data_IF_320006801255
#
_entry.id   IF_320006801255
#
_cell.length_a   1.000
_cell.length_b   1.000
_cell.length_c   1.000
_cell.angle_alpha   90.00
_cell.angle_beta   90.00
_cell.angle_gamma   90.00
#
_symmetry.space_group_name_H-M   'P 1'
#
loop_
_entity.id
_entity.type
_entity.pdbx_description
1 polymer ?
#
# COMPACT_ATOMS: atom_id res chain seq x y z
N UNK A 1 -5.99 -10.47 6.20
CA UNK A 1 -5.40 -9.52 7.17
C UNK A 1 -5.44 -8.32 7.44
N UNK A 2 -5.22 -7.64 8.41
CA UNK A 2 -4.77 -6.00 8.29
C UNK A 2 -3.31 -5.99 7.69
N UNK A 3 -2.86 -5.21 6.55
CA UNK A 3 -2.06 -5.10 6.66
C UNK A 3 -1.28 -3.50 6.11
N UNK A 4 -0.21 -2.94 6.83
CA UNK A 4 0.00 -1.81 6.70
C UNK A 4 1.25 -1.45 5.54
N UNK A 5 1.08 -0.94 4.52
CA UNK A 5 2.22 -0.41 3.63
C UNK A 5 3.09 1.15 3.48
N UNK A 6 4.64 1.08 4.01
CA UNK A 6 4.58 2.44 4.22
C UNK A 6 5.42 2.60 3.05
N UNK A 7 5.60 3.79 2.27
CA UNK A 7 6.07 4.08 1.13
C UNK A 7 5.08 3.74 -0.01
N UNK A 8 4.83 4.60 -0.87
CA UNK A 8 3.90 4.15 -2.31
C UNK A 8 4.76 4.65 -3.83
N UNK A 9 5.68 4.33 -3.61
CA UNK A 9 7.26 3.87 -4.80
C UNK A 9 6.20 2.67 -5.18
N UNK A 10 7.12 2.53 -6.45
CA UNK A 10 7.02 1.39 -7.12
C UNK A 10 6.42 0.10 -6.65
N UNK A 11 7.39 -0.25 -5.51
CA UNK A 11 7.54 -1.44 -4.81
C UNK A 11 6.44 -1.33 -3.86
N UNK A 12 5.99 -0.16 -2.97
CA UNK A 12 5.01 -0.26 -2.01
C UNK A 12 3.70 -0.78 -2.44
N UNK A 13 3.51 0.23 -3.87
CA UNK A 13 2.07 0.65 -4.24
C UNK A 13 1.58 -1.18 -5.08
N UNK A 14 2.82 -1.40 -5.31
CA UNK A 14 2.47 -2.53 -6.55
C UNK A 14 2.28 -4.01 -5.44
N UNK A 15 3.12 -3.74 -4.22
CA UNK A 15 2.71 -4.92 -2.91
C UNK A 15 1.62 -4.73 -2.12
N UNK A 16 1.40 -3.57 -2.22
CA UNK A 16 0.00 -3.05 -1.54
C UNK A 16 -1.28 -3.90 -2.12
N UNK A 17 -0.95 -3.43 -3.49
CA UNK A 17 -2.14 -3.53 -4.65
C UNK A 17 -1.96 -5.01 -4.63
N UNK A 18 -1.13 -5.76 -4.64
CA UNK A 18 -1.39 -7.68 -4.78
C UNK A 18 -1.69 -7.96 -3.45
N UNK A 19 -1.49 -7.75 -2.34
CA UNK A 19 -2.09 -7.59 -0.94
C UNK A 19 -3.54 -7.63 -1.16
N UNK A 20 -4.33 -6.72 -1.63
CA UNK A 20 -5.27 -6.16 -1.46
C UNK A 20 -6.23 -6.99 -2.41
N UNK A 21 -5.98 -7.32 -3.28
CA UNK A 21 -6.29 -8.24 -4.47
C UNK A 21 -6.32 -9.35 -4.11
N UNK A 22 -5.57 -9.92 -3.32
CA UNK A 22 -5.40 -11.41 -2.43
C UNK A 22 -6.93 -11.31 -1.08
N UNK A 23 -7.26 -10.55 -0.87
CA UNK A 23 -8.09 -10.28 0.20
C UNK A 23 -8.03 -9.97 1.15
N UNK A 24 -6.96 -8.93 0.80
CA UNK A 24 -6.42 -8.24 2.90
C UNK A 24 -6.84 -7.20 2.39
N UNK A 25 -7.26 -6.19 3.99
CA UNK A 25 -7.32 -5.51 3.94
C UNK A 25 -6.15 -4.35 4.58
N UNK A 26 -5.55 -3.29 3.45
CA UNK A 26 -4.39 -3.18 2.86
C UNK A 26 -4.66 -2.01 3.16
N UNK A 27 -3.72 -0.91 3.96
CA UNK A 27 -3.71 0.82 3.93
C UNK A 27 -2.04 1.10 3.76
N UNK A 28 -1.91 1.84 1.86
CA UNK A 28 -1.05 2.05 2.20
C UNK A 28 -0.53 3.63 2.42
N UNK A 29 0.74 3.81 3.19
CA UNK A 29 0.83 5.44 3.53
C UNK A 29 2.22 5.85 2.78
N UNK A 30 2.43 7.37 2.75
CA UNK A 30 3.36 8.09 2.39
C UNK A 30 3.40 9.19 3.23
N UNK A 31 4.39 9.84 3.43
CA UNK A 31 5.03 10.79 4.41
C UNK A 31 4.73 12.48 2.78
N UNK A 32 4.84 11.84 1.36
CA UNK A 32 4.69 12.78 0.96
C UNK A 32 2.99 13.04 0.58
N UNK A 33 2.33 14.05 0.80
CA UNK A 33 1.01 14.18 0.77
C UNK A 33 0.17 14.26 -0.72
N UNK A 34 1.70 15.04 -1.69
CA UNK A 34 1.03 14.73 -3.40
C UNK A 34 0.74 13.45 -3.80
N UNK A 35 1.39 12.20 -3.28
CA UNK A 35 1.33 11.08 -4.13
C UNK A 35 0.10 10.45 -3.45
N UNK A 36 -0.64 10.79 -2.05
CA UNK A 36 -1.78 9.85 -1.76
C UNK A 36 -2.99 10.99 -1.32
#
# INVERSE_FOLDING_TARGET
MRIAVVGTGYVGLVTGTCFAETGNHVICVDIDENKV
#
